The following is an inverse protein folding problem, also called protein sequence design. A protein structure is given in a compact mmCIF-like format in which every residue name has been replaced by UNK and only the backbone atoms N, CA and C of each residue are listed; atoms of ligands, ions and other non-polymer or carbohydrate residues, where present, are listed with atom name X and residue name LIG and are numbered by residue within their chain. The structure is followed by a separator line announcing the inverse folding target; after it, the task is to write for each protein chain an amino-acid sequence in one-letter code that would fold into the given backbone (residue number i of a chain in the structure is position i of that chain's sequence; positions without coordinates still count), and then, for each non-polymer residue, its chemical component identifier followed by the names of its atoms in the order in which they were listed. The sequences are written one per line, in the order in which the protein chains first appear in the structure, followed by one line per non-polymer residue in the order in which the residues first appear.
data_IF_639962153189
#
_entry.id   IF_639962153189
#
_cell.length_a   1.000
_cell.length_b   1.000
_cell.length_c   1.000
_cell.angle_alpha   90.00
_cell.angle_beta   90.00
_cell.angle_gamma   90.00
#
_symmetry.space_group_name_H-M   'P 1'
#
loop_
_entity.id
_entity.type
_entity.pdbx_description
1 polymer ?
#
# COMPACT_ATOMS: atom_id res chain seq x y z
N UNK A 1 -43.09 37.21 -12.52
CA UNK A 1 -42.75 36.91 -10.99
C UNK A 1 -41.54 35.95 -10.99
N UNK A 2 -40.15 37.08 -10.78
CA UNK A 2 -39.16 36.69 -10.85
C UNK A 2 -38.71 35.07 -9.86
N UNK A 3 -38.76 34.30 -10.25
CA UNK A 3 -37.65 33.03 -9.46
C UNK A 3 -36.72 33.80 -8.67
N UNK A 4 -37.31 33.58 -7.25
CA UNK A 4 -35.91 33.72 -6.22
C UNK A 4 -34.61 32.52 -6.63
N UNK A 5 -34.03 33.20 -6.58
CA UNK A 5 -32.27 32.95 -6.59
C UNK A 5 -31.55 32.28 -5.80
N UNK A 6 -32.26 33.11 -4.55
CA UNK A 6 -31.67 32.80 -3.44
C UNK A 6 -30.93 31.11 -3.21
N UNK A 7 -29.84 30.89 -3.06
CA UNK A 7 -28.94 29.57 -2.83
C UNK A 7 -29.62 29.45 -1.34
N UNK A 8 -30.16 27.99 -1.25
CA UNK A 8 -30.49 27.50 0.18
C UNK A 8 -29.33 27.48 1.34
N UNK A 9 -29.76 27.19 2.16
CA UNK A 9 -28.31 27.59 3.59
C UNK A 9 -28.18 26.17 3.76
N UNK A 10 -26.89 25.91 4.15
CA UNK A 10 -25.93 24.25 3.83
C UNK A 10 -26.50 23.90 5.18
N UNK A 11 -26.65 22.76 5.21
CA UNK A 11 -26.99 21.88 6.17
C UNK A 11 -25.85 21.86 6.96
N UNK A 12 -25.57 21.97 8.48
CA UNK A 12 -24.10 21.45 8.81
C UNK A 12 -24.51 20.58 10.19
N UNK A 13 -23.66 19.23 9.91
CA UNK A 13 -23.60 18.16 11.10
C UNK A 13 -22.38 18.07 11.43
N UNK A 14 -21.93 17.98 13.03
CA UNK A 14 -21.00 16.98 13.02
C UNK A 14 -21.46 15.99 13.87
N UNK A 15 -20.91 15.06 13.05
CA UNK A 15 -21.37 13.34 13.97
C UNK A 15 -20.62 12.51 13.47
N UNK A 16 -19.82 11.36 13.93
CA UNK A 16 -19.21 10.39 13.42
C UNK A 16 -20.24 9.49 12.22
N UNK A 17 -19.68 8.68 11.18
CA UNK A 17 -20.69 7.97 10.40
C UNK A 17 -19.24 6.76 10.68
N UNK A 18 -20.21 5.60 10.52
CA UNK A 18 -19.64 4.88 10.12
C UNK A 18 -20.17 3.55 8.79
N UNK A 19 -19.19 3.01 8.30
CA UNK A 19 -19.39 2.79 6.41
C UNK A 19 -18.95 1.14 6.93
N UNK A 20 -19.45 0.83 5.92
CA UNK A 20 -18.68 -0.73 5.86
C UNK A 20 -19.05 -1.28 4.07
N UNK A 21 -18.26 -1.92 4.02
CA UNK A 21 -17.65 -2.37 2.43
C UNK A 21 -16.65 -2.80 2.29
N UNK A 22 -16.21 -3.69 0.81
CA UNK A 22 -15.23 -4.54 0.78
C UNK A 22 -14.03 -4.22 0.21
N UNK A 23 -14.18 -2.80 0.09
CA UNK A 23 -13.01 -1.78 -0.63
C UNK A 23 -12.78 -0.50 0.72
N UNK A 24 -11.66 -0.43 0.80
CA UNK A 24 -11.49 1.17 1.21
C UNK A 24 -11.65 1.88 0.88
N UNK A 25 -12.03 3.42 1.44
CA UNK A 25 -12.26 4.63 0.87
C UNK A 25 -10.85 4.88 -0.16
N UNK A 26 -9.67 5.00 -0.05
CA UNK A 26 -8.58 5.28 -0.51
C UNK A 26 -8.83 4.68 -1.63
N UNK A 27 -8.95 3.64 -2.05
CA UNK A 27 -9.67 2.38 -3.07
C UNK A 27 -10.26 2.52 -3.63
N UNK A 28 -11.59 3.11 -3.29
CA UNK A 28 -12.57 3.44 -4.23
C UNK A 28 -12.54 5.12 -4.35
N UNK A 29 -11.59 6.05 -4.00
CA UNK A 29 -11.65 7.27 -4.95
C UNK A 29 -10.45 7.20 -5.91
N UNK A 30 -9.51 6.37 -5.57
CA UNK A 30 -8.42 5.37 -7.01
C UNK A 30 -9.52 4.54 -8.10
N UNK A 31 -10.26 4.54 -7.67
CA UNK A 31 -11.16 3.64 -8.76
C UNK A 31 -12.00 4.94 -9.53
N UNK A 32 -11.86 6.10 -9.49
CA UNK A 32 -12.65 7.19 -9.78
C UNK A 32 -11.46 8.00 -10.20
N UNK A 33 -10.46 7.49 -10.61
CA UNK A 33 -9.01 8.11 -11.22
C UNK A 33 -8.05 9.17 -10.29
N UNK A 34 -8.84 8.82 -8.94
CA UNK A 34 -8.06 10.10 -8.16
C UNK A 34 -7.05 9.80 -6.81
N UNK A 35 -6.40 10.45 -6.16
CA UNK A 35 -5.58 10.10 -5.10
C UNK A 35 -6.86 10.73 -3.87
N UNK A 36 -6.20 9.45 -2.71
CA UNK A 36 -7.09 10.60 -1.54
C UNK A 36 -5.90 11.02 -0.73
N UNK A 37 -6.18 12.13 -0.62
CA UNK A 37 -4.82 13.34 0.14
C UNK A 37 -5.27 12.90 1.71
N UNK A 38 -4.27 13.40 2.26
CA UNK A 38 -3.71 12.81 3.65
C UNK A 38 -4.65 12.94 4.60
N UNK A 39 -5.16 14.53 4.83
CA UNK A 39 -6.46 14.65 5.32
C UNK A 39 -7.66 13.92 5.61
N UNK A 40 -7.90 13.40 4.00
CA UNK A 40 -8.79 12.51 3.96
C UNK A 40 -8.93 10.97 4.86
N UNK A 41 -7.76 10.88 4.44
CA UNK A 41 -7.23 9.42 5.19
C UNK A 41 -7.32 9.44 6.69
N UNK A 42 -6.95 10.72 7.22
CA UNK A 42 -6.67 11.20 9.05
C UNK A 42 -8.72 11.45 9.44
N UNK A 43 -9.20 11.69 8.40
CA UNK A 43 -10.80 12.17 9.32
C UNK A 43 -11.45 10.83 8.99
N UNK A 44 -11.50 9.70 8.09
CA UNK A 44 -11.59 8.30 7.50
C UNK A 44 -11.05 7.61 7.64
N UNK A 45 -10.93 6.70 9.05
CA UNK A 45 -9.87 5.99 9.59
C UNK A 45 -10.53 4.57 8.73
N UNK A 46 -10.07 3.36 8.12
CA UNK A 46 -10.66 2.28 7.91
C UNK A 46 -9.93 1.10 9.00
N UNK A 47 -11.02 0.56 9.70
CA UNK A 47 -10.66 -0.52 10.42
C UNK A 47 -10.86 -2.06 9.29
N UNK A 48 -9.85 -2.43 9.02
CA UNK A 48 -9.64 -4.21 7.95
C UNK A 48 -10.42 -5.17 9.29
N UNK A 49 -11.25 -5.28 8.27
CA UNK A 49 -12.30 -6.68 9.05
C UNK A 49 -11.33 -8.07 9.50
N UNK A 50 -9.99 -8.48 8.78
CA UNK A 50 -8.65 -9.34 9.15
C UNK A 50 -8.12 -8.28 9.55
N UNK A 51 -7.48 -8.34 10.53
CA UNK A 51 -6.45 -7.69 11.33
C UNK A 51 -5.19 -8.55 11.45
N UNK A 52 -5.26 -9.59 11.08
CA UNK A 52 -4.00 -10.61 10.96
C UNK A 52 -4.25 -11.43 12.53
N UNK A 53 -3.39 -12.57 12.82
CA UNK A 53 -3.23 -12.94 14.08
C UNK A 53 -2.79 -12.01 14.65
N UNK A 54 -3.33 -11.94 16.32
CA UNK A 54 -2.55 -11.43 17.42
C UNK A 54 -3.24 -9.99 17.94
N UNK A 55 -4.36 -9.33 17.06
CA UNK A 55 -4.92 -8.27 17.73
C UNK A 55 -6.15 -8.28 18.05
N UNK A 56 -6.48 -9.81 17.68
CA UNK A 56 -7.82 -10.01 18.91
C UNK A 56 -9.00 -9.51 18.84
N UNK A 57 -9.21 -8.56 18.24
CA UNK A 57 -10.37 -7.42 18.26
C UNK A 57 -11.94 -7.89 17.32
N UNK A 58 -11.65 -8.83 16.85
CA UNK A 58 -12.99 -9.72 15.75
C UNK A 58 -12.72 -11.27 16.23
N UNK A 59 -11.58 -11.63 16.71
CA UNK A 59 -11.30 -13.24 16.57
C UNK A 59 -11.57 -13.57 17.97
N UNK A 60 -12.02 -13.50 18.87
CA UNK A 60 -13.04 -13.94 19.94
C UNK A 60 -14.37 -14.14 20.09
N UNK A 61 -14.86 -15.52 20.17
CA UNK A 61 -15.80 -15.58 19.56
C UNK A 61 -16.97 -15.76 20.58
N UNK A 62 -16.37 -15.32 21.92
CA UNK A 62 -17.28 -14.77 22.91
C UNK A 62 -17.99 -16.05 23.62
N UNK A 63 -17.19 -17.39 23.17
CA UNK A 63 -18.10 -18.68 23.42
C UNK A 63 -19.10 -19.09 22.45
N UNK A 64 -19.31 -18.99 21.39
CA UNK A 64 -19.84 -19.06 20.15
C UNK A 64 -19.15 -20.57 19.07
N UNK A 65 -19.28 -20.84 18.49
CA UNK A 65 -18.62 -22.02 17.80
C UNK A 65 -18.23 -21.61 16.02
N UNK A 66 -18.54 -20.28 15.68
CA UNK A 66 -18.03 -19.49 14.47
C UNK A 66 -18.40 -18.31 14.30
N UNK A 67 -18.14 -17.31 13.26
CA UNK A 67 -18.23 -16.00 13.29
C UNK A 67 -19.52 -15.55 13.00
N UNK A 68 -20.46 -16.77 12.15
CA UNK A 68 -21.66 -16.72 11.62
C UNK A 68 -22.71 -16.99 12.93
N UNK A 69 -22.10 -17.68 13.74
CA UNK A 69 -23.35 -17.86 15.06
C UNK A 69 -22.90 -16.16 15.79
N UNK A 70 -21.05 -16.22 16.11
CA UNK A 70 -21.67 -14.64 16.82
C UNK A 70 -21.87 -13.39 16.05
N UNK A 71 -22.24 -13.74 15.15
CA UNK A 71 -22.50 -12.24 13.81
C UNK A 71 -24.13 -12.38 14.06
N UNK A 72 -24.60 -13.28 13.93
CA UNK A 72 -26.47 -13.70 14.46
C UNK A 72 -26.20 -13.24 15.44
N UNK A 73 -25.85 -13.37 16.90
CA UNK A 73 -26.11 -13.05 18.28
C UNK A 73 -25.78 -11.62 18.44
N UNK A 74 -25.05 -10.76 17.71
CA UNK A 74 -24.85 -9.63 18.01
C UNK A 74 -26.29 -8.90 17.30
N UNK A 75 -26.66 -9.11 16.40
CA UNK A 75 -27.64 -8.83 15.36
C UNK A 75 -28.80 -8.67 15.68
N UNK A 76 -28.70 -10.25 16.82
CA UNK A 76 -30.37 -10.44 17.29
C UNK A 76 -30.64 -9.29 18.79
N UNK A 77 -29.66 -9.39 19.41
CA UNK A 77 -29.07 -8.44 20.99
C UNK A 77 -29.38 -7.23 20.13
N UNK A 78 -28.54 -6.54 19.14
CA UNK A 78 -29.08 -5.65 18.65
C UNK A 78 -30.43 -4.83 18.25
N UNK A 79 -31.33 -5.63 17.72
CA UNK A 79 -32.59 -5.04 17.69
C UNK A 79 -33.70 -5.32 18.59
N UNK A 80 -33.25 -5.94 19.68
CA UNK A 80 -34.06 -6.11 20.67
C UNK A 80 -33.46 -5.27 21.92
N UNK A 81 -32.43 -4.63 22.11
CA UNK A 81 -31.44 -3.56 23.00
C UNK A 81 -30.59 -2.64 22.29
N UNK A 82 -31.20 -1.74 22.03
CA UNK A 82 -30.70 -0.64 21.50
C UNK A 82 -31.14 0.67 22.20
N UNK A 83 -30.48 1.94 22.04
CA UNK A 83 -30.72 3.27 22.60
C UNK A 83 -30.21 3.38 23.91
N UNK A 84 -29.64 2.28 25.02
CA UNK A 84 -29.52 2.44 25.77
C UNK A 84 -28.27 3.15 26.53
N UNK A 85 -27.10 2.76 25.59
CA UNK A 85 -25.68 2.53 25.63
C UNK A 85 -25.30 4.03 25.76
N UNK A 86 -25.65 4.69 24.90
CA UNK A 86 -25.89 6.28 24.19
C UNK A 86 -25.98 6.88 24.94
N UNK A 87 -27.46 6.82 25.93
CA UNK A 87 -27.99 8.01 26.75
C UNK A 87 -27.11 7.61 27.90
N UNK A 88 -26.39 6.34 28.20
CA UNK A 88 -25.86 6.25 29.65
C UNK A 88 -24.25 6.82 29.49
N UNK A 89 -23.81 6.99 28.26
CA UNK A 89 -22.57 7.71 27.85
C UNK A 89 -22.77 9.42 28.01
N UNK A 90 -24.39 9.68 27.43
CA UNK A 90 -24.27 10.91 27.72
C UNK A 90 -24.52 11.43 28.81
N UNK A 91 -25.18 10.38 29.75
CA UNK A 91 -25.75 11.03 31.59
C UNK A 91 -24.13 11.64 31.86
N UNK A 92 -23.33 10.14 31.65
CA UNK A 92 -22.10 10.59 32.31
C UNK A 92 -20.93 11.43 31.79
N UNK A 93 -21.00 11.77 30.92
CA UNK A 93 -19.96 12.91 30.28
C UNK A 93 -21.09 14.45 30.78
N UNK A 94 -22.43 14.47 30.73
CA UNK A 94 -22.97 15.24 31.16
C UNK A 94 -23.04 15.83 32.92
N UNK A 95 -22.49 14.54 33.62
CA UNK A 95 -22.74 15.11 34.79
C UNK A 95 -21.04 14.78 35.39
N UNK A 96 -19.74 15.16 34.94
CA UNK A 96 -18.80 15.27 34.94
C UNK A 96 -17.88 15.69 34.48
N UNK A 97 -18.18 16.40 32.67
CA UNK A 97 -17.58 17.29 31.91
C UNK A 97 -16.33 17.25 32.03
N UNK A 98 -15.85 18.62 32.78
CA UNK A 98 -14.56 18.62 33.34
C UNK A 98 -13.55 17.66 33.67
N UNK A 99 -13.70 17.00 34.52
CA UNK A 99 -12.65 15.59 34.79
C UNK A 99 -13.03 14.76 33.42
N UNK A 100 -13.75 14.66 33.08
CA UNK A 100 -14.01 13.74 32.02
C UNK A 100 -12.56 14.44 30.32
N UNK A 101 -12.59 15.69 30.41
CA UNK A 101 -12.11 16.25 29.50
C UNK A 101 -10.59 16.11 29.94
N UNK A 102 -10.25 16.24 31.01
CA UNK A 102 -8.93 16.21 31.51
C UNK A 102 -8.52 14.64 31.63
N UNK A 103 -9.23 13.77 31.43
CA UNK A 103 -8.79 11.81 31.77
C UNK A 103 -8.50 12.10 30.50
N UNK A 104 -9.63 12.27 29.39
CA UNK A 104 -9.19 12.18 27.88
C UNK A 104 -8.14 12.21 27.23
N UNK A 105 -7.63 13.68 27.38
CA UNK A 105 -5.87 13.76 26.76
C UNK A 105 -5.07 12.86 27.61
N UNK A 106 -5.21 12.84 28.84
CA UNK A 106 -4.45 11.01 29.59
C UNK A 106 -4.38 10.34 28.57
N UNK A 107 -6.12 9.85 28.84
CA UNK A 107 -6.39 8.19 28.09
C UNK A 107 -6.34 8.41 26.15
N UNK A 108 -6.29 9.49 25.80
CA UNK A 108 -5.29 9.41 24.48
C UNK A 108 -4.11 9.37 24.07
N UNK A 109 -3.08 9.89 25.52
CA UNK A 109 -1.63 9.76 25.91
C UNK A 109 -1.25 8.48 26.13
N UNK A 110 -1.84 7.94 26.62
CA UNK A 110 -1.99 6.62 26.99
C UNK A 110 -1.94 5.46 25.93
N UNK A 111 -3.28 5.53 25.09
CA UNK A 111 -3.51 4.52 24.14
C UNK A 111 -2.68 4.60 23.19
N UNK A 112 -2.04 6.30 23.13
CA UNK A 112 -0.86 6.47 22.14
C UNK A 112 0.58 5.54 22.50
N UNK A 113 1.11 5.63 24.20
CA UNK A 113 2.14 5.07 24.65
C UNK A 113 1.57 3.40 24.50
N UNK A 114 0.82 2.70 24.61
CA UNK A 114 0.49 1.45 24.25
C UNK A 114 0.81 0.71 22.74
N UNK A 115 0.73 1.54 22.27
CA UNK A 115 0.61 1.54 20.46
C UNK A 115 1.99 1.52 20.40
N UNK A 116 2.84 2.70 20.91
CA UNK A 116 4.44 2.89 20.60
C UNK A 116 4.70 1.94 21.51
N UNK A 117 4.39 1.23 23.01
CA UNK A 117 4.68 0.07 23.24
C UNK A 117 5.10 -1.31 22.43
N UNK A 118 3.43 -1.41 22.51
CA UNK A 118 3.62 -2.71 21.71
C UNK A 118 4.18 -2.94 20.30
N UNK A 119 4.56 -1.95 19.68
CA UNK A 119 5.71 -1.53 18.45
C UNK A 119 6.85 -1.64 18.91
N UNK A 120 7.32 -1.56 20.42
CA UNK A 120 8.44 -1.53 20.78
C UNK A 120 8.82 -2.92 21.29
N UNK A 121 8.03 -3.61 21.76
CA UNK A 121 8.21 -4.94 22.36
C UNK A 121 8.04 -6.04 21.32
N UNK A 122 7.70 -5.61 20.24
CA UNK A 122 7.72 -6.18 19.10
C UNK A 122 8.96 -5.99 18.27
N UNK A 123 9.47 -5.23 18.61
CA UNK A 123 11.15 -4.69 18.26
C UNK A 123 12.24 -5.06 19.54
N UNK A 124 11.66 -5.24 20.53
CA UNK A 124 12.80 -6.18 21.90
C UNK A 124 12.56 -7.19 21.26
N UNK A 125 11.59 -8.24 21.04
CA UNK A 125 12.18 -9.66 20.68
C UNK A 125 12.82 -9.83 19.18
N UNK A 126 12.84 -8.77 18.51
CA UNK A 126 14.16 -9.07 17.75
C UNK A 126 15.73 -8.57 18.23
N UNK A 127 15.45 -7.90 19.04
CA UNK A 127 16.59 -7.22 20.19
C UNK A 127 17.82 -8.04 20.86
N UNK A 128 16.78 -8.93 21.36
CA UNK A 128 17.77 -9.98 21.90
C UNK A 128 18.62 -11.00 21.14
N UNK A 129 18.83 -10.55 20.00
CA UNK A 129 19.45 -11.61 19.20
C UNK A 129 20.69 -11.12 18.36
N UNK A 130 21.37 -10.03 18.77
CA UNK A 130 22.71 -9.78 18.62
C UNK A 130 23.11 -8.24 19.04
N UNK A 131 24.15 -8.13 19.75
CA UNK A 131 25.43 -7.44 20.40
C UNK A 131 25.56 -5.95 19.60
N UNK A 132 25.42 -5.11 20.71
CA UNK A 132 25.60 -3.88 20.37
C UNK A 132 26.90 -3.15 19.75
N UNK A 133 26.99 -2.59 18.80
CA UNK A 133 27.91 -1.11 18.46
C UNK A 133 27.34 -0.49 17.40
N UNK A 134 27.54 1.02 17.71
CA UNK A 134 26.94 2.03 17.07
C UNK A 134 25.39 1.72 16.25
N UNK A 135 24.41 1.80 17.22
CA UNK A 135 23.01 1.89 16.50
C UNK A 135 23.15 3.21 14.94
N UNK A 136 23.79 2.66 13.79
CA UNK A 136 23.02 3.37 12.99
C UNK A 136 21.75 2.65 12.80
N UNK A 137 20.66 3.15 12.79
CA UNK A 137 19.00 3.19 12.81
C UNK A 137 19.25 2.18 10.98
N UNK A 138 19.26 0.75 10.85
CA UNK A 138 18.55 0.81 9.32
C UNK A 138 17.05 0.64 9.40
N UNK A 139 16.83 2.06 8.97
CA UNK A 139 15.22 2.44 8.83
C UNK A 139 15.00 1.29 7.69
N UNK A 140 14.39 0.16 7.79
CA UNK A 140 13.92 -0.37 6.68
C UNK A 140 12.39 0.18 5.86
N UNK A 141 12.25 1.06 6.25
CA UNK A 141 11.08 2.00 5.18
C UNK A 141 11.99 2.51 3.63
N UNK A 142 12.80 2.90 4.04
CA UNK A 142 13.61 3.34 2.85
C UNK A 142 14.08 2.38 1.71
N UNK A 143 13.70 0.79 2.41
CA UNK A 143 14.43 0.02 1.35
C UNK A 143 12.48 -1.15 0.29
N UNK A 144 11.91 -0.49 0.84
CA UNK A 144 10.28 -1.20 0.75
C UNK A 144 10.23 -0.52 -1.03
N UNK A 145 10.21 0.90 -1.71
CA UNK A 145 9.95 1.34 -2.60
C UNK A 145 10.61 0.31 -3.79
N UNK A 146 11.84 0.20 -3.84
CA UNK A 146 12.54 -0.67 -4.51
C UNK A 146 12.70 -1.91 -4.74
N UNK A 147 12.42 -2.13 -3.54
CA UNK A 147 12.33 -3.62 -3.29
C UNK A 147 10.88 -4.52 -4.01
N UNK A 148 9.76 -3.55 -3.77
CA UNK A 148 8.51 -3.76 -4.50
C UNK A 148 8.42 -3.71 -5.97
N UNK A 149 9.02 -2.78 -6.39
CA UNK A 149 9.56 -2.85 -7.94
C UNK A 149 9.82 -3.95 -8.21
N UNK A 150 10.95 -3.72 -7.78
CA UNK A 150 12.38 -5.19 -8.41
C UNK A 150 11.80 -6.51 -8.41
N UNK A 151 10.77 -7.04 -7.28
CA UNK A 151 10.16 -7.81 -6.80
C UNK A 151 9.31 -8.36 -7.91
N UNK A 152 8.38 -6.99 -8.54
CA UNK A 152 6.85 -7.38 -9.17
C UNK A 152 7.69 -7.32 -10.50
N UNK A 153 8.88 -6.70 -10.97
CA UNK A 153 9.59 -7.16 -12.57
C UNK A 153 9.95 -8.10 -12.69
N UNK A 154 10.77 -9.65 -11.77
CA UNK A 154 10.70 -10.22 -11.72
C UNK A 154 9.82 -11.47 -11.51
N UNK A 155 8.96 -11.17 -10.69
CA UNK A 155 8.28 -12.21 -10.65
C UNK A 155 6.83 -12.14 -11.75
N UNK A 156 6.50 -10.80 -12.34
CA UNK A 156 6.30 -10.30 -13.96
C UNK A 156 6.67 -10.87 -15.02
N UNK A 157 8.28 -11.01 -14.71
CA UNK A 157 8.80 -11.83 -15.92
C UNK A 157 8.82 -13.59 -16.17
N UNK A 158 8.88 -14.07 -14.93
CA UNK A 158 8.80 -15.22 -14.80
C UNK A 158 7.23 -15.72 -14.78
N UNK A 159 6.12 -15.02 -14.91
CA UNK A 159 5.13 -15.53 -14.86
C UNK A 159 4.28 -15.68 -16.22
N UNK A 160 4.84 -14.45 -17.22
CA UNK A 160 4.16 -13.96 -18.42
C UNK A 160 5.18 -14.92 -19.01
N UNK A 161 6.57 -15.10 -19.22
CA UNK A 161 7.53 -15.94 -19.53
C UNK A 161 7.40 -17.34 -20.19
N UNK A 162 6.76 -17.88 -18.42
CA UNK A 162 6.20 -19.22 -18.15
C UNK A 162 4.67 -19.48 -18.92
N UNK A 163 3.88 -18.83 -18.98
CA UNK A 163 2.93 -18.99 -19.37
C UNK A 163 2.76 -18.70 -20.96
N UNK A 164 3.34 -18.07 -21.65
CA UNK A 164 3.62 -17.77 -22.61
C UNK A 164 3.83 -18.97 -23.49
N UNK A 165 5.40 -19.44 -23.23
CA UNK A 165 6.09 -20.80 -23.61
C UNK A 165 5.57 -22.06 -23.39
N UNK A 166 4.24 -21.74 -22.14
CA UNK A 166 3.35 -23.27 -21.79
C UNK A 166 2.02 -22.91 -22.63
N UNK A 167 1.30 -21.89 -23.16
CA UNK A 167 0.60 -21.51 -23.89
C UNK A 167 0.96 -21.87 -25.54
N UNK A 168 2.11 -21.60 -26.13
CA UNK A 168 2.19 -22.06 -26.82
C UNK A 168 2.74 -23.13 -27.41
N UNK A 169 3.55 -23.76 -26.09
CA UNK A 169 3.85 -25.21 -26.13
C UNK A 169 2.31 -26.21 -26.52
N UNK A 170 1.37 -25.93 -25.94
CA UNK A 170 -0.03 -26.73 -26.08
C UNK A 170 -0.41 -26.13 -26.87
N UNK A 171 -0.29 -25.55 -27.70
CA UNK A 171 -0.65 -25.38 -29.31
C UNK A 171 -0.06 -26.02 -30.30
N UNK A 172 1.00 -27.24 -29.50
CA UNK A 172 1.62 -28.32 -30.29
C UNK A 172 2.43 -27.51 -31.09
N UNK A 173 2.41 -26.45 -30.96
CA UNK A 173 3.88 -25.44 -31.77
C UNK A 173 5.49 -26.31 -32.32
N UNK A 174 6.56 -25.89 -33.07
CA UNK A 174 7.68 -26.56 -32.89
C UNK A 174 8.76 -25.87 -31.88
N UNK A 175 9.78 -26.58 -31.68
CA UNK A 175 10.23 -25.59 -30.05
C UNK A 175 10.88 -24.63 -30.50
N UNK A 176 11.72 -24.16 -32.06
CA UNK A 176 11.77 -23.21 -32.56
C UNK A 176 10.73 -22.15 -31.87
N UNK A 177 9.26 -22.13 -32.93
CA UNK A 177 8.41 -21.01 -32.45
C UNK A 177 7.86 -20.80 -30.96
N UNK A 178 8.03 -21.93 -30.17
CA UNK A 178 7.73 -21.62 -28.76
C UNK A 178 9.05 -20.75 -27.94
N UNK A 179 10.43 -20.97 -28.52
CA UNK A 179 12.10 -19.78 -28.10
C UNK A 179 11.63 -18.65 -29.15
N UNK A 180 10.78 -18.53 -30.24
CA UNK A 180 11.23 -17.28 -30.66
C UNK A 180 9.46 -16.37 -29.58
N UNK A 181 8.91 -17.05 -29.80
CA UNK A 181 7.59 -16.32 -28.87
C UNK A 181 8.15 -16.44 -27.07
N UNK A 182 8.84 -17.03 -26.53
CA UNK A 182 9.44 -17.01 -25.46
C UNK A 182 10.55 -15.36 -25.60
N UNK A 183 11.84 -15.26 -26.46
CA UNK A 183 12.61 -14.27 -26.65
C UNK A 183 11.54 -13.37 -26.93
N UNK A 184 10.91 -13.26 -28.00
CA UNK A 184 10.00 -12.02 -28.47
C UNK A 184 9.14 -11.45 -26.98
N UNK A 185 8.47 -12.24 -26.39
CA UNK A 185 7.17 -11.60 -25.28
C UNK A 185 8.52 -11.43 -23.88
N UNK A 186 9.71 -11.95 -23.83
CA UNK A 186 10.78 -11.19 -22.64
C UNK A 186 10.67 -9.92 -23.47
N UNK A 187 11.30 -9.51 -24.30
CA UNK A 187 11.76 -8.17 -24.82
C UNK A 187 10.86 -6.75 -24.72
N UNK A 188 9.56 -7.74 -25.41
CA UNK A 188 8.78 -6.88 -25.42
C UNK A 188 7.89 -6.50 -23.94
N UNK A 189 7.86 -7.62 -23.14
CA UNK A 189 7.26 -7.35 -21.48
C UNK A 189 8.38 -6.79 -20.46
N UNK A 190 9.47 -6.55 -21.41
CA UNK A 190 10.60 -5.50 -20.46
C UNK A 190 10.56 -4.14 -21.12
N UNK A 191 10.87 -4.20 -22.05
CA UNK A 191 10.05 -2.57 -22.67
C UNK A 191 8.54 -2.32 -22.22
N UNK A 192 7.61 -2.88 -22.02
CA UNK A 192 6.65 -2.77 -21.68
C UNK A 192 6.79 -2.13 -20.01
N UNK A 193 7.28 -3.02 -19.34
CA UNK A 193 7.57 -2.96 -17.87
C UNK A 193 8.50 -1.33 -17.77
N UNK A 194 9.47 -1.13 -18.67
CA UNK A 194 10.61 -0.19 -18.72
C UNK A 194 9.39 1.29 -18.87
N UNK A 195 8.88 1.35 -20.19
CA UNK A 195 8.01 2.32 -20.67
C UNK A 195 6.83 2.58 -19.82
N UNK A 196 6.14 1.60 -19.27
CA UNK A 196 5.16 2.08 -17.99
C UNK A 196 5.60 2.47 -16.32
N UNK A 197 6.63 2.06 -16.03
CA UNK A 197 7.34 2.63 -14.66
C UNK A 197 8.07 3.81 -14.99
N UNK A 198 8.70 4.30 -16.08
CA UNK A 198 9.19 5.78 -16.81
C UNK A 198 8.03 6.36 -16.61
N UNK A 199 6.96 6.21 -17.60
CA UNK A 199 5.50 7.16 -17.23
C UNK A 199 5.31 7.08 -16.38
N UNK A 200 4.80 6.62 -15.37
CA UNK A 200 4.43 6.67 -14.25
C UNK A 200 5.26 7.75 -13.31
N UNK A 201 6.54 7.24 -13.20
CA UNK A 201 7.49 8.06 -12.11
C UNK A 201 7.93 9.22 -12.62
N UNK A 202 7.60 9.67 -14.27
CA UNK A 202 7.92 10.93 -14.41
C UNK A 202 6.68 11.67 -14.50
N UNK A 203 5.11 11.14 -14.62
CA UNK A 203 4.11 11.69 -14.08
C UNK A 203 4.23 12.48 -12.98
N UNK A 204 4.49 11.55 -11.61
CA UNK A 204 4.92 12.11 -10.18
C UNK A 204 6.05 12.85 -10.09
N UNK A 205 7.03 12.97 -10.91
CA UNK A 205 7.81 13.83 -11.41
C UNK A 205 7.63 15.17 -11.28
N UNK A 206 6.65 15.54 -12.29
CA UNK A 206 6.19 16.11 -12.97
C UNK A 206 5.02 17.46 -11.92
N UNK A 207 4.39 16.47 -11.38
CA UNK A 207 3.29 16.41 -10.55
C UNK A 207 4.23 17.24 -8.95
N UNK A 208 5.15 16.45 -8.68
CA UNK A 208 5.86 17.47 -7.63
C UNK A 208 6.52 18.46 -8.20
N UNK A 209 7.25 18.87 -9.46
CA UNK A 209 7.84 20.20 -9.54
C UNK A 209 6.33 20.96 -9.60
N UNK A 210 5.19 20.68 -10.31
CA UNK A 210 4.27 21.91 -10.35
C UNK A 210 3.79 22.14 -8.95
N UNK A 211 3.59 21.35 -8.08
CA UNK A 211 3.60 21.84 -6.82
C UNK A 211 4.21 22.41 -5.91
N UNK A 212 5.62 22.19 -6.05
CA UNK A 212 6.97 23.23 -5.98
C UNK A 212 7.23 24.53 -6.60
N UNK A 213 6.38 24.37 -7.57
CA UNK A 213 6.50 25.90 -8.49
C UNK A 213 5.14 26.60 -7.78
N UNK A 214 4.26 26.00 -7.21
CA UNK A 214 3.11 26.78 -6.87
C UNK A 214 3.36 26.82 -5.34
N UNK A 215 3.83 26.53 -4.98
CA UNK A 215 4.64 26.97 -3.48
C UNK A 215 5.32 27.96 -3.85
N UNK A 216 6.63 27.87 -4.45
CA UNK A 216 7.89 29.02 -4.44
C UNK A 216 6.95 30.29 -5.15
N UNK A 217 5.74 30.20 -5.83
CA UNK A 217 4.81 31.35 -6.23
C UNK A 217 4.10 31.95 -4.64
N UNK A 218 3.37 31.07 -3.73
CA UNK A 218 2.66 31.21 -2.88
C UNK A 218 4.12 32.04 -1.63
N UNK A 219 4.95 31.17 -1.93
CA UNK A 219 6.64 32.11 -0.76
C UNK A 219 6.72 33.71 -1.51
N UNK A 220 6.41 33.58 -2.37
CA UNK A 220 6.89 34.88 -3.10
C UNK A 220 5.37 35.95 -2.98
N UNK A 221 4.47 35.79 -2.82
CA UNK A 221 3.47 36.54 -3.04
C UNK A 221 3.10 37.17 -1.87
N UNK A 222 3.03 36.05 -0.33
CA UNK A 222 2.63 36.22 0.52
C UNK A 222 3.14 35.40 1.82
N UNK A 223 4.69 36.08 2.02
CA UNK A 223 5.38 34.94 3.27
C UNK A 223 5.17 35.05 4.17
N UNK A 224 4.18 36.07 4.96
CA UNK A 224 3.17 35.83 5.98
C UNK A 224 2.33 34.85 6.19
N UNK A 225 1.45 34.95 5.27
CA UNK A 225 0.41 33.88 5.08
C UNK A 225 1.66 32.39 5.29
N UNK A 226 2.18 32.08 4.43
CA UNK A 226 2.72 31.29 3.99
C UNK A 226 3.28 30.85 5.58
N UNK A 227 3.72 31.78 6.65
CA UNK A 227 4.23 31.44 7.73
C UNK A 227 3.14 30.99 8.89
N UNK A 228 2.29 31.72 8.79
CA UNK A 228 0.85 31.86 9.52
C UNK A 228 0.63 29.87 9.24
N UNK A 229 0.54 29.41 8.00
CA UNK A 229 -0.07 27.73 7.28
C UNK A 229 0.86 26.99 7.66
N UNK A 230 2.44 26.72 7.97
CA UNK A 230 3.40 26.16 8.54
C UNK A 230 3.07 26.10 9.89
N UNK A 231 3.21 27.12 10.68
CA UNK A 231 2.80 27.20 11.92
C UNK A 231 1.46 26.25 12.36
N UNK A 232 0.00 26.43 11.32
CA UNK A 232 -0.52 25.84 11.72
C UNK A 232 -0.75 24.11 11.70
N UNK A 233 -0.12 24.06 10.58
CA UNK A 233 0.66 22.63 10.25
C UNK A 233 1.05 21.74 11.80
N UNK A 234 2.08 23.11 12.19
CA UNK A 234 2.71 22.56 13.75
C UNK A 234 1.75 22.15 14.69
N UNK A 235 0.97 23.38 14.75
CA UNK A 235 -0.21 23.52 15.93
C UNK A 235 -1.27 22.02 15.72
N UNK A 236 -1.75 21.28 14.77
CA UNK A 236 -2.13 20.40 14.29
C UNK A 236 -1.20 19.32 14.70
N UNK A 237 0.02 19.33 14.85
CA UNK A 237 0.73 18.39 14.93
C UNK A 237 1.11 18.24 16.71
N UNK A 238 0.35 19.12 17.41
CA UNK A 238 0.64 18.97 18.98
C UNK A 238 1.14 19.99 19.61
N UNK A 239 1.73 21.08 18.87
CA UNK A 239 2.70 22.27 19.07
C UNK A 239 1.89 22.88 19.78
N UNK A 240 2.21 23.95 21.13
CA UNK A 240 1.58 25.12 21.49
C UNK A 240 1.74 26.32 20.66
N UNK A 241 0.65 27.02 19.98
CA UNK A 241 0.98 28.30 19.39
C UNK A 241 2.27 29.15 19.35
N UNK A 242 2.47 29.43 20.50
CA UNK A 242 4.49 29.92 20.98
C UNK A 242 5.21 29.72 20.13
N UNK A 243 4.92 27.82 20.32
CA UNK A 243 6.33 27.38 19.78
C UNK A 243 6.53 26.78 18.49
N UNK A 244 4.66 26.82 18.05
CA UNK A 244 5.01 26.19 16.28
C UNK A 244 4.63 28.01 15.79
N UNK A 245 4.55 28.21 16.06
CA UNK A 245 5.15 30.30 15.30
C UNK A 245 6.67 29.84 15.16
N UNK A 246 7.07 29.62 15.98
CA UNK A 246 8.83 29.68 16.30
C UNK A 246 9.42 28.82 15.62
N UNK A 247 8.84 27.71 15.70
CA UNK A 247 9.33 26.53 15.14
C UNK A 247 9.36 27.47 13.12
N UNK A 248 8.33 27.27 12.96
CA UNK A 248 7.61 27.85 11.60
C UNK A 248 8.88 28.91 11.00
N UNK A 249 8.97 30.01 11.96
CA UNK A 249 9.95 31.19 11.66
C UNK A 249 11.13 30.57 11.43
N UNK A 250 11.74 29.35 12.24
CA UNK A 250 12.85 29.00 12.34
C UNK A 250 13.50 28.27 11.15
N UNK A 251 12.53 27.50 10.85
CA UNK A 251 12.76 26.48 9.84
C UNK A 251 12.47 27.51 8.15
N UNK A 252 11.67 28.00 8.57
CA UNK A 252 11.43 29.27 6.98
C UNK A 252 12.48 30.09 6.63
N UNK A 253 13.19 30.60 7.83
CA UNK A 253 14.53 31.33 7.65
C UNK A 253 15.72 30.50 7.17
N UNK A 254 15.45 29.21 7.40
CA UNK A 254 16.63 28.35 7.01
C UNK A 254 16.53 27.54 5.33
N UNK A 255 14.76 27.63 5.02
CA UNK A 255 14.86 26.18 4.17
C UNK A 255 13.44 27.01 3.79
N UNK A 256 12.53 27.28 3.52
CA UNK A 256 11.14 27.92 3.71
C UNK A 256 10.48 26.99 2.69
N UNK A 257 11.04 26.97 1.28
CA UNK A 257 10.42 26.08 0.21
C UNK A 257 10.88 24.16 0.82
N UNK A 258 11.66 24.24 1.38
CA UNK A 258 12.24 23.14 1.83
C UNK A 258 11.12 22.70 2.79
N UNK A 259 10.75 23.41 3.61
CA UNK A 259 10.00 23.53 4.96
C UNK A 259 8.88 22.99 4.06
N UNK A 260 8.29 23.63 3.85
CA UNK A 260 6.53 23.49 2.91
C UNK A 260 6.35 21.98 2.08
N UNK A 261 7.69 22.17 1.37
CA UNK A 261 7.65 21.04 0.47
C UNK A 261 8.01 19.90 1.97
N UNK A 262 8.35 19.32 2.59
CA UNK A 262 8.12 18.59 3.71
C UNK A 262 6.98 18.65 4.44
N UNK A 263 6.60 19.42 5.08
CA UNK A 263 5.82 19.38 6.03
C UNK A 263 4.98 19.67 5.42
N UNK A 264 4.56 20.09 4.37
CA UNK A 264 2.62 20.48 3.71
C UNK A 264 2.61 19.41 2.70
N UNK A 265 3.79 19.56 2.00
CA UNK A 265 3.40 18.53 0.81
C UNK A 265 3.88 17.32 0.77
N UNK A 266 4.58 16.71 1.43
CA UNK A 266 5.02 15.26 2.30
C UNK A 266 6.36 15.01 1.28
N UNK A 267 6.77 16.33 0.32
CA UNK A 267 7.87 15.86 -0.10
C UNK A 267 9.62 15.65 0.35
N UNK A 268 9.74 14.23 0.95
CA UNK A 268 11.06 13.68 1.41
C UNK A 268 12.04 13.11 0.13
N UNK A 269 13.15 14.17 0.28
CA UNK A 269 14.38 14.16 -0.57
C UNK A 269 15.10 12.27 -0.51
N UNK A 270 14.61 11.38 -0.05
CA UNK A 270 14.82 10.06 0.35
C UNK A 270 13.81 9.84 -0.50
N UNK A 271 12.94 9.98 -1.06
CA UNK A 271 11.67 9.24 -1.96
C UNK A 271 11.42 10.16 -3.26
N UNK A 272 12.18 10.97 -3.97
CA UNK A 272 12.21 11.61 -4.97
C UNK A 272 11.71 10.74 -6.03
N UNK A 273 10.93 11.04 -7.10
CA UNK A 273 11.03 10.64 -8.45
C UNK A 273 12.25 10.10 -9.39
N UNK A 274 12.57 8.83 -9.45
CA UNK A 274 13.79 8.87 -10.04
C UNK A 274 13.37 7.93 -11.64
N UNK A 275 12.42 8.29 -12.52
CA UNK A 275 11.97 7.78 -13.63
C UNK A 275 12.94 7.10 -14.51
N UNK A 276 14.11 7.13 -14.70
CA UNK A 276 15.02 5.86 -15.67
C UNK A 276 15.50 4.88 -15.04
N UNK A 277 16.36 5.40 -13.41
CA UNK A 277 15.98 4.40 -12.54
C UNK A 277 14.80 3.21 -12.38
N UNK A 278 13.79 4.06 -12.04
CA UNK A 278 12.67 3.11 -11.96
C UNK A 278 12.81 1.95 -13.15
N UNK A 279 12.40 2.78 -14.47
CA UNK A 279 12.36 1.75 -15.21
C UNK A 279 13.20 0.82 -15.91
N UNK A 280 14.69 1.18 -15.91
CA UNK A 280 15.94 0.37 -15.81
C UNK A 280 15.97 -0.54 -14.51
N UNK A 281 15.66 -0.60 -13.29
CA UNK A 281 15.98 -1.42 -12.59
C UNK A 281 14.33 -2.16 -12.84
N UNK A 282 13.08 -1.82 -13.12
CA UNK A 282 12.14 -2.99 -13.87
C UNK A 282 12.35 -3.47 -14.84
N UNK A 283 12.85 -3.00 -15.80
CA UNK A 283 13.53 -3.87 -17.16
C UNK A 283 14.54 -5.29 -16.60
N UNK A 284 15.28 -4.68 -15.93
CA UNK A 284 16.46 -5.72 -15.38
C UNK A 284 16.07 -6.88 -14.88
N UNK A 285 14.85 -6.82 -14.16
CA UNK A 285 14.62 -7.18 -13.17
C UNK A 285 13.36 -8.46 -13.40
N UNK A 286 12.69 -7.78 -14.38
CA UNK A 286 11.67 -8.53 -15.50
C UNK A 286 12.56 -9.36 -16.30
N UNK A 287 13.97 -9.26 -17.49
CA UNK A 287 14.70 -9.54 -18.02
C UNK A 287 15.39 -10.65 -17.31
N UNK A 288 15.58 -10.75 -15.96
CA UNK A 288 16.22 -11.48 -15.05
C UNK A 288 15.07 -12.91 -14.70
N UNK A 289 14.22 -12.25 -14.44
CA UNK A 289 13.00 -12.91 -14.25
C UNK A 289 12.11 -14.20 -15.37
N UNK A 290 12.35 -13.51 -16.65
CA UNK A 290 11.85 -13.94 -17.63
C UNK A 290 12.51 -14.65 -18.42
N UNK A 291 13.98 -14.56 -18.24
CA UNK A 291 15.12 -15.62 -18.33
C UNK A 291 15.26 -16.71 -18.03
N UNK A 292 14.90 -17.12 -16.37
CA UNK A 292 14.74 -18.46 -16.27
C UNK A 292 13.59 -19.54 -16.51
N UNK A 293 12.68 -18.93 -16.58
CA UNK A 293 11.54 -20.21 -17.77
C UNK A 293 12.19 -20.63 -19.14
N UNK A 294 12.80 -19.40 -19.38
CA UNK A 294 13.05 -19.45 -21.12
C UNK A 294 14.28 -20.58 -20.96
N UNK A 295 15.85 -20.27 -20.25
CA UNK A 295 16.61 -21.36 -19.96
C UNK A 295 16.33 -22.49 -19.71
N UNK A 296 15.14 -22.62 -19.06
CA UNK A 296 14.78 -24.41 -18.67
C UNK A 296 13.69 -24.82 -20.20
N UNK A 297 13.48 -23.81 -20.24
CA UNK A 297 12.47 -24.79 -22.02
C UNK A 297 13.30 -24.62 -23.08
N UNK A 298 14.54 -24.05 -23.16
CA UNK A 298 15.79 -24.23 -23.93
C UNK A 298 16.40 -25.47 -24.31
N UNK A 299 16.46 -26.28 -22.63
CA UNK A 299 17.56 -27.03 -22.91
C UNK A 299 16.54 -28.53 -22.66
N UNK A 300 15.00 -28.45 -22.54
CA UNK A 300 14.26 -29.43 -22.18
C UNK A 300 13.22 -30.22 -23.59
N UNK A 301 13.31 -31.49 -23.69
CA UNK A 301 12.66 -31.83 -24.49
C UNK A 301 10.97 -32.03 -24.85
N UNK A 302 10.50 -31.73 -25.99
CA UNK A 302 8.91 -31.14 -26.02
C UNK A 302 7.95 -31.73 -25.33
N UNK A 303 8.41 -33.37 -25.20
CA UNK A 303 7.33 -34.18 -24.47
C UNK A 303 7.01 -33.49 -22.61
N UNK A 304 8.34 -33.26 -22.19
CA UNK A 304 8.71 -32.63 -20.62
C UNK A 304 8.71 -31.11 -20.86
N UNK A 305 8.67 -30.38 -21.39
CA UNK A 305 8.44 -28.39 -21.96
C UNK A 305 7.47 -28.34 -20.78
N UNK A 306 6.26 -28.10 -20.93
CA UNK A 306 5.10 -27.97 -20.23
C UNK A 306 5.38 -28.52 -18.96
N UNK A 307 5.26 -29.26 -18.40
CA UNK A 307 5.45 -30.16 -16.68
C UNK A 307 6.92 -29.36 -16.01
N UNK A 308 7.91 -29.47 -16.83
CA UNK A 308 9.21 -29.15 -16.19
C UNK A 308 9.67 -27.33 -16.41
N UNK A 309 8.59 -26.57 -17.14
CA UNK A 309 8.60 -25.32 -17.37
C UNK A 309 7.80 -25.00 -15.99
N UNK A 310 6.70 -25.97 -15.99
CA UNK A 310 5.66 -25.06 -14.58
C UNK A 310 6.25 -25.51 -13.35
N UNK A 311 6.78 -26.69 -13.24
CA UNK A 311 6.96 -27.16 -12.12
C UNK A 311 8.55 -25.91 -11.28
N UNK A 312 9.62 -25.87 -12.28
CA UNK A 312 10.50 -24.80 -12.11
C UNK A 312 10.13 -23.86 -12.12
N UNK A 313 9.20 -22.76 -12.97
CA UNK A 313 8.64 -21.63 -12.92
C UNK A 313 8.12 -21.79 -11.60
N UNK A 314 7.26 -22.17 -10.92
CA UNK A 314 6.54 -22.32 -9.55
C UNK A 314 7.57 -22.41 -8.22
N UNK A 315 9.17 -23.12 -8.46
CA UNK A 315 9.70 -23.21 -7.60
C UNK A 315 10.58 -21.84 -7.80
N UNK A 316 11.08 -20.87 -8.92
CA UNK A 316 11.50 -19.76 -8.51
C UNK A 316 10.27 -18.96 -8.39
N UNK A 317 9.26 -18.83 -8.32
CA UNK A 317 7.62 -18.14 -7.84
C UNK A 317 8.07 -18.27 -6.09
N UNK A 318 7.99 -19.41 -5.78
CA UNK A 318 8.18 -19.67 -4.29
C UNK A 318 9.27 -19.21 -3.50
N UNK A 319 9.97 -19.09 -4.43
CA UNK A 319 11.75 -18.82 -3.64
C UNK A 319 11.66 -17.34 -3.54
N UNK A 320 11.43 -16.21 -4.74
CA UNK A 320 11.03 -14.97 -5.58
C UNK A 320 10.23 -14.45 -3.78
N UNK A 321 8.91 -15.60 -4.20
CA UNK A 321 7.88 -14.64 -3.03
C UNK A 321 8.23 -14.63 -1.46
N UNK A 322 8.83 -15.75 -1.52
CA UNK A 322 9.30 -16.35 0.36
C UNK A 322 10.78 -15.59 0.70
N UNK A 323 11.72 -14.79 -0.62
CA UNK A 323 12.31 -13.89 -0.43
C UNK A 323 11.88 -12.26 0.09
N UNK A 324 10.83 -11.56 -0.74
CA UNK A 324 10.26 -10.90 -1.00
C UNK A 324 9.57 -10.54 0.73
N UNK A 325 8.34 -11.68 0.59
CA UNK A 325 8.26 -11.58 2.52
C UNK A 325 8.96 -11.15 3.64
N UNK A 326 10.15 -12.37 3.31
CA UNK A 326 11.55 -11.89 4.31
C UNK A 326 12.04 -10.48 4.61
N UNK A 327 11.94 -10.31 3.23
CA UNK A 327 12.78 -9.01 2.88
C UNK A 327 11.49 -7.64 3.55
N UNK A 328 10.22 -7.73 3.57
CA UNK A 328 9.52 -6.82 3.62
C UNK A 328 9.21 -7.11 5.40
N UNK A 329 9.32 -8.22 6.22
CA UNK A 329 9.00 -8.77 7.43
C UNK A 329 7.72 -9.40 7.69
N UNK A 330 7.03 -9.72 6.31
CA UNK A 330 6.07 -10.66 6.74
C UNK A 330 6.66 -12.34 6.42
N UNK A 331 5.32 -13.19 6.88
CA UNK A 331 5.86 -14.43 6.84
C UNK A 331 6.24 -14.91 5.49
N UNK A 332 7.27 -15.93 5.24
CA UNK A 332 7.55 -16.58 3.89
C UNK A 332 6.81 -17.50 3.71
N UNK A 333 5.46 -18.02 3.89
CA UNK A 333 5.08 -19.05 3.61
C UNK A 333 3.88 -18.18 2.88
N UNK A 334 3.44 -17.33 3.30
CA UNK A 334 2.12 -16.53 2.82
C UNK A 334 2.37 -15.63 1.52
N UNK A 335 4.33 -15.12 1.36
CA UNK A 335 4.55 -14.27 0.17
C UNK A 335 4.03 -15.56 -0.88
N UNK A 336 5.45 -16.77 -0.37
CA UNK A 336 5.43 -17.89 -1.61
C UNK A 336 4.41 -18.53 -1.91
N UNK A 337 3.26 -18.71 -1.06
CA UNK A 337 1.40 -18.99 -1.64
C UNK A 337 1.41 -18.03 -2.73
N UNK A 338 1.17 -17.03 -2.15
CA UNK A 338 0.42 -15.94 -2.66
C UNK A 338 0.96 -15.72 -4.43
N UNK A 339 2.67 -15.23 -4.70
CA UNK A 339 2.84 -15.84 -5.83
C UNK A 339 2.51 -16.98 -6.57
N UNK A 340 2.76 -18.28 -5.96
CA UNK A 340 2.73 -19.53 -6.44
C UNK A 340 1.38 -19.85 -7.38
N UNK A 341 0.27 -19.64 -6.62
CA UNK A 341 -1.08 -19.11 -6.87
C UNK A 341 -1.48 -18.67 -7.75
N UNK A 342 -0.95 -17.11 -8.07
CA UNK A 342 -1.31 -16.62 -9.01
C UNK A 342 -0.50 -17.08 -10.59
N UNK A 343 0.95 -17.64 -10.62
CA UNK A 343 1.50 -17.97 -11.53
C UNK A 343 0.98 -19.14 -11.91
N UNK A 344 0.68 -20.61 -10.81
CA UNK A 344 0.08 -21.54 -11.45
C UNK A 344 -1.42 -21.33 -12.48
N UNK A 345 -1.97 -20.53 -11.79
CA UNK A 345 -3.41 -20.15 -12.23
C UNK A 345 -3.34 -19.59 -13.69
N UNK A 346 -2.26 -18.44 -13.70
CA UNK A 346 -1.77 -18.29 -15.07
C UNK A 346 -1.22 -18.93 -16.56
N UNK A 347 -0.19 -19.65 -15.68
CA UNK A 347 -0.27 -20.86 -16.74
C UNK A 347 -0.69 -21.69 -17.17
N UNK A 348 -1.70 -22.28 -16.00
CA UNK A 348 -2.67 -23.52 -16.87
C UNK A 348 -4.04 -22.46 -17.33
N UNK A 349 -4.60 -21.26 -17.35
CA UNK A 349 -5.27 -20.41 -18.46
C UNK A 349 -4.40 -20.09 -19.65
N UNK A 350 -3.49 -19.93 -19.18
CA UNK A 350 -2.60 -20.08 -21.02
C UNK A 350 -2.47 -21.59 -21.51
N UNK A 351 -2.06 -22.46 -20.92
CA UNK A 351 -2.43 -23.88 -21.29
C UNK A 351 -3.89 -23.98 -22.07
N UNK A 352 -4.34 -23.54 -21.50
CA UNK A 352 -6.28 -24.25 -21.82
C UNK A 352 -6.73 -23.11 -23.06
N UNK A 353 -5.75 -21.84 -23.04
CA UNK A 353 -5.98 -21.28 -24.50
C UNK A 353 -5.37 -21.72 -25.24
N UNK A 354 -3.87 -22.02 -25.01
CA UNK A 354 -3.23 -22.91 -25.98
C UNK A 354 -3.68 -24.11 -26.73
N UNK A 355 -4.44 -25.17 -25.97
CA UNK A 355 -5.09 -26.10 -26.46
C UNK A 355 -6.39 -26.05 -27.25
N UNK A 356 -7.00 -24.97 -26.95
CA UNK A 356 -8.40 -24.60 -27.32
C UNK A 356 -7.89 -23.97 -28.84
N UNK A 357 -7.10 -23.19 -29.56
CA UNK A 357 -6.63 -22.43 -30.64
C UNK A 357 -5.21 -23.24 -30.76
N UNK A 358 -4.67 -24.29 -30.45
CA UNK A 358 -4.17 -25.21 -31.51
C UNK A 358 -4.62 -26.62 -32.01
N UNK A 359 -5.83 -26.29 -31.75
CA UNK A 359 -7.15 -27.48 -32.61
C UNK A 359 -7.79 -27.09 -33.77
N UNK A 360 -7.66 -25.72 -34.02
CA UNK A 360 -8.69 -24.84 -34.29
C UNK A 360 -7.87 -24.33 -35.59
N UNK A 361 -6.57 -24.89 -36.05
CA UNK A 361 -6.25 -24.95 -37.10
C UNK A 361 -5.80 -26.43 -37.96
#
# INVERSE_FOLDING_TARGET
MAKDVSARPPIIWKTLLLSSGEVDLSQHIESAGKKARGGQIVRLPSIPADTGSGWYTIESLYGCTDGKEFSGKIKGSARLYYGSAGVAFLEKLAGDYPTIEADTKTSISDIVKIFNLTSYILHLTSYISGNAMSHHEIHRSHRIGWLRAAVLGANDGIVSTASLIIGVAAAQSAHTDIMLAGIAGLVAGAMSMAAGEYVSVSSQSDTEKADLELERKSLNDDYEFELKELASIYEERGLDTNLAKQVAEKLMAYDALGSHARDELGLVESVRARPIQAALFSAGTFTIGAALPLLVAWKIPDFLLIPVVAVSSLVFLAALGGFAARAGGAAISIGAIRVTFWGALAMSLTAVVGRLFGVAI
#
